data_IF_529382655999
#
_entry.id   IF_529382655999
#
_cell.length_a   1.000
_cell.length_b   1.000
_cell.length_c   1.000
_cell.angle_alpha   90.00
_cell.angle_beta   90.00
_cell.angle_gamma   90.00
#
_symmetry.space_group_name_H-M   'P 1'
#
loop_
_entity.id
_entity.type
_entity.pdbx_description
1 polymer ?
#
# COMPACT_ATOMS: atom_id res chain seq x y z
N UNK A 1 -32.50 21.96 2.10
CA UNK A 1 -31.42 21.48 2.73
C UNK A 1 -31.08 19.93 2.71
N UNK A 2 -30.09 19.55 2.52
CA UNK A 2 -29.79 17.76 1.92
C UNK A 2 -29.24 17.86 3.40
N UNK A 3 -29.70 16.55 4.05
CA UNK A 3 -29.29 15.19 4.69
C UNK A 3 -27.86 14.87 4.10
N UNK A 4 -26.47 15.23 4.32
CA UNK A 4 -25.77 14.14 4.09
C UNK A 4 -25.04 12.99 4.90
N UNK A 5 -25.57 11.50 4.84
CA UNK A 5 -25.77 10.37 5.96
C UNK A 5 -24.12 10.54 6.44
N UNK A 6 -23.52 10.91 7.24
CA UNK A 6 -22.79 10.31 7.88
C UNK A 6 -22.94 8.47 8.01
N UNK A 7 -22.32 7.98 6.98
CA UNK A 7 -22.16 6.69 7.15
C UNK A 7 -21.34 6.40 7.94
N UNK A 8 -21.74 5.60 8.93
CA UNK A 8 -21.16 5.12 10.18
C UNK A 8 -20.50 3.47 9.75
N UNK A 9 -19.56 3.27 8.71
CA UNK A 9 -18.22 2.43 9.49
C UNK A 9 -17.46 3.41 9.73
N UNK A 10 -17.02 3.34 10.58
CA UNK A 10 -16.99 2.69 11.53
C UNK A 10 -15.44 1.50 12.00
N UNK A 11 -14.11 2.38 12.10
CA UNK A 11 -13.34 1.96 12.76
C UNK A 11 -11.99 1.68 12.08
N UNK A 12 -11.22 3.29 12.24
CA UNK A 12 -9.92 3.26 13.13
C UNK A 12 -9.88 4.50 13.49
N UNK A 13 -9.59 4.73 14.90
CA UNK A 13 -9.29 5.86 15.33
C UNK A 13 -7.66 6.86 15.01
N UNK A 14 -8.02 7.67 14.57
CA UNK A 14 -6.76 8.70 13.51
C UNK A 14 -5.90 9.74 14.57
N UNK A 15 -6.49 8.91 15.67
CA UNK A 15 -5.19 9.28 17.19
C UNK A 15 -4.46 8.35 17.38
N UNK A 16 -4.45 6.78 17.48
CA UNK A 16 -4.26 5.47 17.69
C UNK A 16 -3.03 4.87 17.50
N UNK A 17 -1.45 5.95 16.66
CA UNK A 17 -0.74 4.68 16.22
C UNK A 17 0.59 5.93 16.47
N UNK A 18 0.76 6.57 17.08
CA UNK A 18 1.87 6.74 17.61
C UNK A 18 1.81 6.40 19.22
N UNK A 19 3.50 5.49 19.62
CA UNK A 19 3.62 5.37 20.60
C UNK A 19 4.31 6.69 21.42
N UNK A 20 3.53 7.78 21.83
CA UNK A 20 3.68 8.85 22.18
C UNK A 20 5.04 9.77 22.07
N UNK A 21 5.16 9.63 20.77
CA UNK A 21 6.66 10.83 20.31
C UNK A 21 6.93 10.95 19.16
N UNK A 22 6.05 11.99 18.84
CA UNK A 22 6.18 12.65 17.23
C UNK A 22 6.97 13.42 16.82
N UNK A 23 7.98 13.68 17.86
CA UNK A 23 8.96 14.95 17.75
C UNK A 23 10.52 14.05 17.22
N UNK A 24 10.87 13.35 17.59
CA UNK A 24 12.51 12.54 17.02
C UNK A 24 12.46 11.87 15.69
N UNK A 25 11.89 12.15 14.54
CA UNK A 25 12.44 11.33 13.41
C UNK A 25 12.31 12.63 12.41
N UNK A 26 12.77 13.44 12.14
CA UNK A 26 13.04 14.68 10.95
C UNK A 26 14.13 14.04 10.20
N UNK A 27 13.30 12.79 9.34
CA UNK A 27 14.61 12.78 8.20
C UNK A 27 14.68 13.73 7.21
N UNK A 28 15.86 14.36 7.10
CA UNK A 28 16.14 15.42 6.09
C UNK A 28 15.82 14.96 4.81
N UNK A 29 16.04 13.82 4.17
CA UNK A 29 16.22 13.17 2.98
C UNK A 29 14.60 12.66 3.25
N UNK A 30 13.81 11.99 4.15
CA UNK A 30 12.62 11.31 3.53
C UNK A 30 12.85 10.02 2.94
N UNK A 31 13.42 9.50 2.12
CA UNK A 31 13.95 8.24 1.29
C UNK A 31 13.61 6.79 1.86
N UNK A 32 13.62 6.56 3.37
CA UNK A 32 13.49 5.11 3.47
C UNK A 32 12.21 5.47 5.04
N UNK A 33 12.08 6.26 5.83
CA UNK A 33 11.26 6.46 7.01
C UNK A 33 10.04 6.46 6.17
N UNK A 34 8.24 6.16 6.48
CA UNK A 34 7.35 6.36 6.69
C UNK A 34 7.11 8.03 6.49
N UNK A 35 6.54 8.34 5.43
CA UNK A 35 5.95 10.00 5.51
C UNK A 35 4.71 10.28 5.59
N UNK A 36 3.73 10.30 6.87
CA UNK A 36 2.61 10.46 7.49
C UNK A 36 1.92 11.76 6.81
N UNK A 37 2.90 12.88 6.31
CA UNK A 37 2.84 14.30 5.59
C UNK A 37 2.68 14.67 4.65
N UNK A 38 3.02 13.79 3.73
CA UNK A 38 3.70 13.70 2.38
C UNK A 38 2.51 13.94 1.09
N UNK A 39 2.69 15.62 0.78
CA UNK A 39 1.59 16.36 -0.10
C UNK A 39 2.94 17.13 -1.34
N UNK A 40 3.29 16.00 -1.50
CA UNK A 40 4.39 16.53 -2.42
C UNK A 40 3.76 16.11 -3.90
N UNK A 41 3.84 16.75 -4.75
CA UNK A 41 2.89 17.31 -6.09
C UNK A 41 1.39 16.82 -6.21
N UNK A 42 0.86 17.91 -5.01
CA UNK A 42 -0.27 17.90 -4.52
C UNK A 42 -1.28 16.87 -3.75
N UNK A 43 -0.24 15.91 -3.58
CA UNK A 43 -0.95 14.66 -2.68
C UNK A 43 -1.60 15.05 -1.52
N UNK A 44 -2.92 14.33 -1.41
CA UNK A 44 -3.97 14.69 -0.23
C UNK A 44 -3.40 14.34 0.59
N UNK A 45 -3.90 14.36 1.90
CA UNK A 45 -3.22 13.19 3.00
C UNK A 45 -4.64 11.93 3.61
N UNK A 46 -5.85 12.07 3.09
CA UNK A 46 -6.41 10.43 2.87
C UNK A 46 -5.74 9.67 2.09
N UNK A 47 -4.75 10.22 1.18
CA UNK A 47 -4.32 8.93 0.68
C UNK A 47 -2.71 8.09 1.25
N UNK A 48 -3.52 8.83 2.78
CA UNK A 48 -2.62 7.62 3.68
C UNK A 48 -0.75 8.29 3.40
N UNK A 49 0.01 7.43 4.43
CA UNK A 49 1.39 7.53 4.23
C UNK A 49 1.95 6.97 2.68
N UNK A 50 3.03 8.00 3.11
CA UNK A 50 4.04 6.83 1.78
C UNK A 50 5.37 6.29 2.77
N UNK A 51 6.12 5.77 2.05
CA UNK A 51 7.03 4.58 2.64
C UNK A 51 8.18 4.01 1.24
N UNK A 52 9.06 4.77 1.79
CA UNK A 52 10.67 4.86 0.63
C UNK A 52 9.83 5.49 -1.07
N UNK A 53 10.69 5.25 -2.06
CA UNK A 53 10.30 5.59 -3.18
C UNK A 53 8.73 5.09 -3.95
N UNK A 54 8.55 4.13 -3.66
CA UNK A 54 7.24 3.44 -4.40
C UNK A 54 5.81 2.89 -2.99
N UNK A 55 6.46 2.99 -1.77
CA UNK A 55 5.44 2.62 -1.01
C UNK A 55 4.03 4.14 -1.01
N UNK A 56 3.20 3.50 -1.69
CA UNK A 56 1.95 4.64 -0.87
C UNK A 56 0.70 5.02 -2.22
N UNK A 57 -0.23 5.30 -1.72
CA UNK A 57 -0.97 5.68 -2.82
C UNK A 57 -0.36 6.99 -3.59
N UNK A 58 -0.72 7.07 -5.05
CA UNK A 58 -0.44 7.82 -5.61
C UNK A 58 0.84 8.61 -5.11
N UNK A 59 2.01 7.21 -4.75
CA UNK A 59 3.17 7.84 -4.79
C UNK A 59 4.50 6.55 -5.39
N UNK A 60 4.95 7.38 -6.22
CA UNK A 60 5.75 6.23 -7.28
C UNK A 60 6.86 6.11 -7.85
N UNK A 61 8.16 5.76 -7.86
CA UNK A 61 9.30 5.83 -8.23
C UNK A 61 9.73 7.33 -7.72
N UNK A 62 9.13 8.03 -6.60
CA UNK A 62 9.61 9.14 -5.69
C UNK A 62 8.71 10.49 -6.47
N UNK A 63 7.42 9.92 -6.97
CA UNK A 63 7.68 11.04 -7.55
C UNK A 63 5.38 11.09 -7.37
N UNK A 64 4.30 12.03 -7.30
CA UNK A 64 3.22 11.93 -6.94
C UNK A 64 2.27 11.33 -8.58
N UNK A 65 1.93 9.95 -8.39
CA UNK A 65 2.00 9.40 -9.70
C UNK A 65 0.05 9.16 -9.81
N UNK A 66 -0.60 10.07 -9.51
CA UNK A 66 -2.27 10.22 -10.11
C UNK A 66 -2.50 10.83 -10.37
N UNK A 67 -2.90 11.06 -11.81
CA UNK A 67 -3.79 11.48 -12.70
C UNK A 67 -3.80 11.57 -13.82
N UNK A 68 -4.01 12.44 -15.16
CA UNK A 68 -3.58 12.34 -16.37
C UNK A 68 -2.55 12.40 -16.45
N UNK A 69 -1.62 12.05 -17.82
CA UNK A 69 -0.38 11.75 -17.82
C UNK A 69 0.72 11.12 -16.66
N UNK A 70 0.35 11.28 -15.77
CA UNK A 70 1.52 11.06 -14.37
C UNK A 70 1.43 9.34 -14.54
N UNK A 71 2.86 9.26 -14.05
CA UNK A 71 3.27 7.37 -14.11
C UNK A 71 4.25 7.39 -12.67
N UNK A 72 4.78 6.63 -12.35
CA UNK A 72 6.03 5.77 -12.25
C UNK A 72 6.99 7.01 -12.15
N UNK A 73 8.10 7.61 -11.39
CA UNK A 73 9.51 8.23 -11.14
C UNK A 73 10.12 7.42 -11.47
N UNK A 74 11.73 7.69 -11.92
CA UNK A 74 12.68 6.95 -11.76
C UNK A 74 13.80 6.54 -10.38
N UNK A 75 13.14 6.86 -9.04
CA UNK A 75 13.83 6.81 -8.07
C UNK A 75 13.98 5.54 -7.86
N UNK A 76 15.02 4.83 -7.56
CA UNK A 76 15.18 3.30 -7.04
C UNK A 76 14.83 2.92 -5.87
N UNK A 77 13.82 1.84 -5.84
CA UNK A 77 14.11 1.09 -4.60
C UNK A 77 14.54 1.38 -3.16
N UNK A 78 14.72 1.60 -2.12
CA UNK A 78 15.25 2.10 -1.12
C UNK A 78 15.48 0.63 -0.30
N UNK A 79 14.46 -0.11 -0.01
CA UNK A 79 14.54 -1.41 0.92
C UNK A 79 13.68 -2.53 -0.29
N UNK A 80 13.99 -3.81 0.47
CA UNK A 80 13.16 -4.77 -0.25
C UNK A 80 11.71 -4.45 -0.18
N UNK A 81 10.86 -4.04 0.78
CA UNK A 81 9.50 -3.68 0.82
C UNK A 81 9.67 -2.99 -0.48
N UNK A 82 10.23 -1.53 -0.59
CA UNK A 82 10.03 -1.03 -1.51
C UNK A 82 10.58 -1.62 -2.89
N UNK A 83 11.15 -2.30 -3.21
CA UNK A 83 11.02 -3.67 -4.46
C UNK A 83 10.16 -4.02 -4.32
N UNK A 84 8.76 -4.26 -3.49
CA UNK A 84 7.53 -5.02 -3.58
C UNK A 84 6.97 -3.98 -4.25
N UNK A 85 6.44 -2.79 -3.42
CA UNK A 85 5.93 -1.51 -3.81
C UNK A 85 6.21 -1.16 -5.41
N UNK A 86 7.56 -1.34 -5.74
CA UNK A 86 7.73 -1.01 -6.77
C UNK A 86 7.48 -2.13 -7.78
N UNK A 87 6.96 -3.41 -8.15
CA UNK A 87 6.42 -4.64 -8.65
C UNK A 87 4.96 -4.37 -9.01
N UNK A 88 4.77 -4.16 -7.78
CA UNK A 88 3.27 -3.69 -7.70
C UNK A 88 2.47 -2.72 -8.69
N UNK A 89 3.29 -1.46 -8.27
CA UNK A 89 3.01 -0.18 -9.09
C UNK A 89 3.03 -0.19 -10.94
N UNK A 90 4.39 -0.95 -10.71
CA UNK A 90 4.52 -1.26 -12.38
C UNK A 90 3.32 -2.45 -13.30
N UNK A 91 3.16 -3.37 -11.91
CA UNK A 91 2.05 -4.12 -12.87
C UNK A 91 0.48 -3.56 -12.71
N UNK A 92 0.31 -2.20 -11.74
CA UNK A 92 -0.92 -1.56 -12.15
C UNK A 92 -0.46 -0.45 -13.40
N UNK A 93 0.40 -0.14 -13.44
CA UNK A 93 0.51 0.23 -15.00
C UNK A 93 -0.06 -0.52 -16.28
N UNK A 94 0.80 -1.57 -16.08
CA UNK A 94 0.38 -2.57 -17.32
C UNK A 94 -0.76 -2.96 -17.16
N UNK A 95 -1.71 -3.21 -16.10
CA UNK A 95 -3.01 -3.87 -16.55
C UNK A 95 -3.74 -2.46 -16.43
N UNK A 96 -3.71 -1.51 -16.40
CA UNK A 96 -4.63 -0.33 -16.53
C UNK A 96 -5.83 -0.45 -15.52
N UNK A 97 -6.61 -0.05 -17.05
CA UNK A 97 -8.21 -0.43 -16.10
C UNK A 97 -8.66 -2.11 -15.89
N UNK A 98 -8.02 -3.07 -16.60
CA UNK A 98 -8.17 -4.69 -15.96
C UNK A 98 -8.19 -4.79 -14.89
N UNK A 99 -9.46 -5.31 -14.00
CA UNK A 99 -9.99 -5.48 -12.27
C UNK A 99 -9.04 -6.52 -12.61
N UNK A 100 -8.97 -7.95 -13.60
CA UNK A 100 -8.25 -9.11 -13.01
C UNK A 100 -7.00 -8.78 -12.80
N UNK A 101 -6.36 -8.21 -13.56
CA UNK A 101 -5.19 -8.19 -13.76
C UNK A 101 -4.47 -7.23 -12.19
N UNK A 102 -5.04 -6.52 -12.03
CA UNK A 102 -4.69 -5.27 -11.09
C UNK A 102 -4.94 -6.30 -9.74
N UNK A 103 -6.30 -7.28 -9.63
CA UNK A 103 -6.27 -8.52 -8.23
C UNK A 103 -5.21 -9.25 -8.57
N UNK A 104 -4.52 -9.94 -9.52
CA UNK A 104 -3.24 -10.74 -9.97
C UNK A 104 -2.03 -9.84 -9.08
N UNK A 105 -2.19 -8.44 -9.88
CA UNK A 105 -0.74 -7.67 -8.59
C UNK A 105 -0.93 -7.46 -7.09
N UNK A 106 -2.38 -7.40 -6.89
CA UNK A 106 -2.26 -7.58 -4.94
C UNK A 106 -1.94 -8.67 -4.47
N UNK A 107 -2.33 -9.68 -5.87
CA UNK A 107 -1.79 -11.32 -5.08
C UNK A 107 -0.14 -11.20 -4.77
N UNK A 108 0.41 -10.90 -5.78
CA UNK A 108 2.11 -10.87 -5.77
C UNK A 108 1.98 -10.05 -4.78
N UNK A 109 1.85 -8.76 -4.57
CA UNK A 109 2.50 -7.94 -3.70
C UNK A 109 2.33 -9.14 -2.50
N UNK A 110 1.23 -9.26 -2.12
CA UNK A 110 1.11 -10.29 -0.86
C UNK A 110 1.54 -11.27 -0.99
N UNK A 111 2.38 -11.96 -1.49
CA UNK A 111 3.29 -13.04 -1.83
C UNK A 111 4.89 -12.19 -1.35
N UNK A 112 5.12 -11.75 -2.40
CA UNK A 112 6.61 -10.72 -2.25
C UNK A 112 6.50 -10.36 -0.62
N UNK A 113 5.60 -9.83 0.00
CA UNK A 113 6.01 -9.13 0.85
C UNK A 113 5.74 -10.10 2.51
N UNK A 114 5.37 -11.10 2.06
CA UNK A 114 5.34 -12.17 3.15
C UNK A 114 6.87 -13.69 3.23
N UNK A 115 7.07 -13.31 2.19
CA UNK A 115 8.83 -13.92 1.51
C UNK A 115 9.30 -13.30 2.16
N UNK A 116 9.29 -11.81 2.94
CA UNK A 116 10.36 -10.96 3.65
C UNK A 116 10.10 -11.98 4.44
N UNK A 117 11.25 -11.62 5.63
CA UNK A 117 11.77 -11.79 7.01
C UNK A 117 10.83 -10.78 7.96
N UNK A 118 10.18 -11.30 8.85
CA UNK A 118 9.91 -10.55 10.12
C UNK A 118 10.40 -9.42 10.41
N UNK A 119 11.82 -9.55 10.59
CA UNK A 119 12.80 -8.65 11.13
C UNK A 119 13.39 -7.86 9.91
N UNK A 120 13.04 -6.10 9.87
CA UNK A 120 13.35 -6.02 8.34
C UNK A 120 15.11 -6.06 8.13
N UNK A 121 15.92 -6.47 8.86
CA UNK A 121 17.06 -6.04 8.98
C UNK A 121 17.77 -7.06 8.45
N UNK A 122 16.83 -8.30 8.61
CA UNK A 122 17.42 -9.53 8.07
C UNK A 122 16.90 -9.65 6.03
N UNK A 123 15.85 -8.73 5.74
CA UNK A 123 15.71 -8.38 4.39
C UNK A 123 16.54 -8.57 3.48
N UNK A 124 16.68 -9.01 1.90
CA UNK A 124 17.67 -8.98 1.54
C UNK A 124 18.29 -7.48 1.52
N UNK A 125 17.76 -6.58 0.96
CA UNK A 125 18.16 -5.18 1.01
C UNK A 125 17.72 -4.42 2.18
N UNK A 126 18.05 -4.52 3.48
CA UNK A 126 17.44 -4.09 4.39
C UNK A 126 17.30 -2.85 4.99
N UNK A 127 16.46 -2.08 5.40
CA UNK A 127 15.78 -0.02 5.28
C UNK A 127 16.94 0.39 6.21
N UNK A 128 16.98 1.34 5.66
CA UNK A 128 18.20 2.08 6.68
C UNK A 128 17.95 2.04 8.47
N UNK A 129 19.45 2.38 9.02
CA UNK A 129 19.16 2.25 10.41
C UNK A 129 18.33 3.47 10.83
N UNK A 130 17.32 2.66 11.98
CA UNK A 130 16.54 3.40 12.67
C UNK A 130 15.14 3.37 12.01
N UNK A 131 14.83 3.06 10.46
CA UNK A 131 13.71 3.02 10.36
C UNK A 131 13.28 1.22 9.90
N UNK A 132 13.99 0.47 10.49
CA UNK A 132 12.91 -0.89 10.67
C UNK A 132 12.38 -1.23 11.08
N UNK A 133 11.67 -0.05 12.12
CA UNK A 133 10.26 -0.24 12.54
C UNK A 133 9.43 0.14 11.75
N UNK A 134 9.18 1.12 10.80
CA UNK A 134 8.59 1.53 10.17
C UNK A 134 8.13 1.11 8.80
N UNK A 135 9.15 0.46 8.59
CA UNK A 135 9.10 -0.96 6.93
C UNK A 135 8.65 -2.08 7.72
N UNK A 136 8.68 -2.38 8.63
CA UNK A 136 7.53 -3.50 9.29
C UNK A 136 6.42 -2.82 9.72
N UNK A 137 5.81 -2.10 10.22
CA UNK A 137 4.64 -1.75 10.14
C UNK A 137 3.94 -1.26 8.83
N UNK A 138 4.59 -0.68 7.99
CA UNK A 138 4.17 -0.19 6.59
C UNK A 138 4.10 -1.91 5.92
N UNK A 139 4.61 -2.55 6.10
CA UNK A 139 4.57 -4.30 5.36
C UNK A 139 3.39 -4.43 6.17
N UNK A 140 3.04 -4.76 7.18
CA UNK A 140 2.20 -5.34 7.64
C UNK A 140 0.63 -4.67 8.12
N UNK A 141 0.60 -3.47 7.37
CA UNK A 141 -0.37 -2.69 7.26
C UNK A 141 -0.51 -3.21 5.43
N UNK A 142 0.29 -3.43 4.62
CA UNK A 142 -0.21 -3.36 3.36
C UNK A 142 -1.00 -4.85 2.70
N UNK A 143 -0.06 -6.01 4.05
CA UNK A 143 -0.54 -7.44 4.37
C UNK A 143 -1.81 -7.51 4.24
N UNK A 144 -2.08 -6.57 5.48
CA UNK A 144 -3.85 -6.41 5.80
C UNK A 144 -4.76 -6.02 4.76
N UNK A 145 -4.15 -4.97 5.19
CA UNK A 145 -5.02 -3.78 3.36
C UNK A 145 -5.39 -4.66 2.31
N UNK A 146 -4.49 -5.22 1.99
CA UNK A 146 -4.52 -6.20 0.47
C UNK A 146 -5.21 -7.83 0.99
N UNK A 147 -4.86 -7.75 2.31
CA UNK A 147 -5.74 -9.25 3.10
C UNK A 147 -6.89 -9.27 2.79
N UNK A 148 -7.72 -7.97 3.27
CA UNK A 148 -9.16 -7.66 3.27
C UNK A 148 -9.83 -7.74 1.82
N UNK A 149 -9.33 -6.80 1.20
CA UNK A 149 -9.83 -6.92 -0.44
C UNK A 149 -10.21 -8.28 -0.94
N UNK A 150 -8.56 -9.73 -0.63
CA UNK A 150 -9.29 -10.75 -1.31
C UNK A 150 -10.37 -11.43 -0.44
N UNK A 151 -10.77 -11.06 0.82
CA UNK A 151 -11.92 -11.86 1.69
C UNK A 151 -12.64 -11.58 0.49
N UNK A 152 -12.92 -10.12 0.68
CA UNK A 152 -14.66 -9.43 0.00
C UNK A 152 -14.89 -9.85 -1.56
N UNK A 153 -13.36 -10.12 -2.05
CA UNK A 153 -13.60 -10.72 -3.66
C UNK A 153 -13.82 -12.13 -3.68
N UNK A 154 -13.32 -12.80 -2.77
CA UNK A 154 -14.20 -14.23 -2.94
C UNK A 154 -15.73 -14.84 -3.00
N UNK A 155 -16.15 -13.66 -1.92
CA UNK A 155 -17.42 -14.27 -1.76
C UNK A 155 -18.62 -13.65 -2.52
N UNK A 156 -17.45 -12.33 -3.63
CA UNK A 156 -18.38 -12.12 -4.38
C UNK A 156 -18.64 -13.01 -5.94
N UNK A 157 -17.52 -13.61 -5.90
CA UNK A 157 -17.14 -15.00 -7.12
C UNK A 157 -17.69 -16.24 -6.89
N UNK A 158 -18.06 -16.46 -5.33
CA UNK A 158 -18.93 -17.81 -5.31
C UNK A 158 -20.33 -17.41 -5.35
N UNK A 159 -20.83 -15.86 -5.34
CA UNK A 159 -22.04 -15.71 -5.16
C UNK A 159 -21.89 -15.72 -6.42
N UNK A 160 -21.74 -15.46 -7.73
CA UNK A 160 -21.45 -15.93 -9.59
C UNK A 160 -21.34 -17.03 -9.62
N UNK A 161 -21.17 -17.91 -9.04
CA UNK A 161 -20.86 -19.30 -9.45
C UNK A 161 -21.87 -20.28 -8.30
N UNK A 162 -22.87 -19.83 -9.20
CA UNK A 162 -24.70 -20.66 -8.84
C UNK A 162 -23.95 -22.20 -8.69
N UNK A 163 -25.33 -22.87 -7.74
CA UNK A 163 -25.11 -24.16 -8.26
C UNK A 163 -25.02 -24.78 -9.50
N UNK A 164 -24.25 -25.07 -10.16
CA UNK A 164 -23.78 -25.54 -11.50
C UNK A 164 -25.32 -26.82 -11.48
N UNK A 165 -26.68 -26.65 -12.38
CA UNK A 165 -27.82 -27.56 -12.82
C UNK A 165 -26.69 -29.25 -13.22
N UNK A 166 -26.42 -29.67 -12.89
CA UNK A 166 -26.72 -31.63 -13.31
C UNK A 166 -27.90 -32.07 -13.99
N UNK A 167 -27.73 -31.18 -15.49
CA UNK A 167 -29.04 -32.16 -15.70
C UNK A 167 -28.92 -33.61 -16.02
N UNK A 168 -29.87 -34.36 -15.72
CA UNK A 168 -30.10 -35.34 -15.80
C UNK A 168 -31.25 -36.07 -16.31
#
# INVERSE_FOLDING_TARGET
MQSDPIGLAGGINTYGFVNGNPVRFIDPFGLDATDWSNRTGGRDLSSGPTNGNWGGKCWSGGVYSCGPGRGPGSAPPTDSGDMCYQSHDNCYVKCGSDRLCVRQCDRQLRGELTALPNDPRQWPIPPRAGTEEDSRDYRDHALKYFGATEALGTTYNEIQRGPSRRIQ
#
